data_IF_869970039622
#
_entry.id   IF_869970039622
#
_cell.length_a   1.000
_cell.length_b   1.000
_cell.length_c   1.000
_cell.angle_alpha   90.00
_cell.angle_beta   90.00
_cell.angle_gamma   90.00
#
_symmetry.space_group_name_H-M   'P 1'
#
loop_
_entity.id
_entity.type
_entity.pdbx_description
1 polymer ?
#
# COMPACT_ATOMS: atom_id res chain seq x y z
N UNK A 1 -2.15 -9.04 2.12
CA UNK A 1 -2.11 -6.97 1.86
C UNK A 1 -1.27 -7.30 0.94
N UNK A 2 -1.75 -6.29 -0.39
CA UNK A 2 -1.21 -6.00 -1.58
C UNK A 2 -0.94 -4.44 -1.97
N UNK A 3 -0.12 -4.22 -2.31
CA UNK A 3 0.30 -2.93 -2.17
C UNK A 3 0.48 -2.38 -3.92
N UNK A 4 0.03 -1.54 -4.65
CA UNK A 4 0.16 -1.48 -6.02
C UNK A 4 0.75 0.19 -5.84
N UNK A 5 1.76 0.09 -6.34
CA UNK A 5 2.33 1.42 -6.64
C UNK A 5 1.88 2.73 -7.13
N UNK A 6 1.23 2.16 -8.23
CA UNK A 6 0.39 3.28 -9.52
C UNK A 6 -1.08 4.00 -8.81
N UNK A 7 -1.37 3.20 -7.15
CA UNK A 7 -2.10 3.83 -6.74
C UNK A 7 -1.83 5.19 -5.59
N UNK A 8 -0.80 5.18 -5.58
CA UNK A 8 0.38 6.30 -4.89
C UNK A 8 0.25 7.45 -5.62
N UNK A 9 -0.10 8.28 -5.14
CA UNK A 9 -0.08 9.72 -5.27
C UNK A 9 1.07 10.02 -5.76
N UNK A 10 2.05 9.64 -4.72
CA UNK A 10 4.05 9.70 -5.08
C UNK A 10 4.93 8.62 -6.16
N UNK A 11 3.94 8.25 -6.88
CA UNK A 11 4.17 6.98 -7.53
C UNK A 11 5.18 7.77 -8.66
N UNK A 12 6.62 7.31 -8.49
CA UNK A 12 7.54 7.73 -9.71
C UNK A 12 7.99 9.57 -8.72
N UNK A 13 7.61 9.50 -7.74
CA UNK A 13 8.97 10.42 -7.50
C UNK A 13 9.72 10.79 -6.66
N UNK A 14 10.48 11.69 -6.22
CA UNK A 14 11.69 11.11 -4.86
C UNK A 14 10.98 10.62 -3.19
N UNK A 15 9.73 10.68 -2.81
CA UNK A 15 9.15 10.21 -2.17
C UNK A 15 9.32 9.08 -2.18
N UNK A 16 9.43 7.89 -3.05
CA UNK A 16 9.51 6.58 -3.60
C UNK A 16 11.36 6.23 -2.95
N UNK A 17 12.22 7.20 -3.07
CA UNK A 17 13.50 6.72 -2.62
C UNK A 17 12.81 6.20 -1.22
N UNK A 18 13.32 6.48 -0.26
CA UNK A 18 12.95 6.68 1.13
C UNK A 18 11.21 6.15 1.65
N UNK A 19 10.58 4.90 0.87
CA UNK A 19 9.35 4.27 1.18
C UNK A 19 10.13 2.71 1.36
N UNK A 20 9.43 2.55 2.09
CA UNK A 20 9.63 0.59 2.38
C UNK A 20 9.12 0.10 1.53
N UNK A 21 8.27 -0.11 0.55
CA UNK A 21 8.36 -0.80 -0.86
C UNK A 21 9.59 -0.80 -1.57
N UNK A 22 10.04 0.54 -1.92
CA UNK A 22 11.62 0.84 -2.60
C UNK A 22 12.59 -0.68 -1.53
N UNK A 23 12.99 -0.18 -0.52
CA UNK A 23 13.84 -1.01 0.50
C UNK A 23 13.15 -2.78 0.03
N UNK A 24 12.15 -3.05 0.12
CA UNK A 24 11.75 -4.33 -0.69
C UNK A 24 11.87 -4.94 -1.61
N UNK A 25 11.61 -4.30 -2.45
CA UNK A 25 11.92 -4.83 -4.00
C UNK A 25 13.31 -4.61 -4.95
N UNK A 26 13.98 -3.40 -4.50
CA UNK A 26 15.30 -3.11 -4.87
C UNK A 26 16.18 -4.29 -4.88
N UNK A 27 16.30 -5.43 -4.00
CA UNK A 27 17.52 -6.39 -4.10
C UNK A 27 17.14 -6.87 -5.50
N UNK A 28 18.55 -7.38 -6.24
CA UNK A 28 18.52 -8.04 -6.88
C UNK A 28 18.65 -9.09 -7.38
N UNK A 29 18.05 -9.66 -6.11
CA UNK A 29 18.03 -11.42 -6.37
C UNK A 29 17.05 -11.45 -4.95
N UNK A 30 16.19 -13.04 -4.90
CA UNK A 30 15.97 -13.38 -3.66
C UNK A 30 16.94 -13.25 -2.20
N UNK A 31 15.96 -12.53 -1.41
CA UNK A 31 16.53 -12.47 0.00
C UNK A 31 15.73 -13.71 1.00
N UNK A 32 16.17 -14.44 1.07
CA UNK A 32 15.50 -15.53 2.48
C UNK A 32 15.78 -14.51 3.90
N UNK A 33 14.46 -14.77 4.18
CA UNK A 33 14.74 -14.68 5.96
C UNK A 33 14.49 -15.71 6.40
N UNK A 34 15.07 -16.10 7.75
CA UNK A 34 15.38 -17.00 8.16
C UNK A 34 15.02 -16.22 10.27
N UNK A 35 15.07 -17.38 10.64
CA UNK A 35 14.82 -16.68 11.89
C UNK A 35 15.88 -15.79 12.71
N UNK A 36 17.02 -16.14 12.57
CA UNK A 36 17.96 -14.81 12.89
C UNK A 36 17.89 -13.81 11.99
N UNK A 37 17.62 -13.40 11.09
CA UNK A 37 17.60 -12.55 10.02
C UNK A 37 16.20 -11.70 10.94
N UNK A 38 14.82 -12.50 11.00
CA UNK A 38 13.47 -12.35 11.82
C UNK A 38 13.90 -11.05 13.01
N UNK A 39 14.79 -11.91 14.24
CA UNK A 39 14.90 -11.27 15.24
C UNK A 39 15.48 -9.65 15.12
N UNK A 40 17.02 -9.75 14.23
CA UNK A 40 17.64 -8.15 13.90
C UNK A 40 16.81 -7.65 13.40
N UNK A 41 15.69 -8.21 12.72
CA UNK A 41 14.38 -6.97 11.66
C UNK A 41 13.81 -6.75 12.96
N UNK A 42 13.07 -7.30 14.07
CA UNK A 42 12.20 -7.10 14.76
C UNK A 42 13.00 -5.55 15.71
N UNK A 43 14.73 -5.97 16.29
CA UNK A 43 15.27 -5.02 16.80
C UNK A 43 15.39 -3.75 16.15
N UNK A 44 15.38 -4.04 15.05
CA UNK A 44 15.99 -2.65 13.55
C UNK A 44 14.72 -1.57 13.99
N UNK A 45 13.15 -2.83 14.08
CA UNK A 45 11.78 -2.24 13.62
C UNK A 45 11.61 -1.10 14.93
N UNK A 46 12.45 -1.64 16.16
CA UNK A 46 11.90 -1.25 17.65
C UNK A 46 12.88 0.02 17.91
N UNK A 47 13.96 0.08 17.07
CA UNK A 47 14.62 1.02 17.38
C UNK A 47 14.89 2.44 16.08
N UNK A 48 13.52 2.11 15.02
CA UNK A 48 12.92 2.82 14.39
C UNK A 48 13.79 2.68 12.88
N UNK A 49 14.73 1.92 12.78
CA UNK A 49 15.42 1.76 11.62
C UNK A 49 15.38 1.00 10.43
N UNK A 50 14.00 0.53 10.47
CA UNK A 50 12.96 0.31 9.27
C UNK A 50 12.32 1.24 9.01
N UNK A 51 12.19 1.47 7.42
CA UNK A 51 11.91 2.64 6.89
C UNK A 51 10.26 2.42 7.02
N UNK A 52 9.73 3.88 7.53
CA UNK A 52 8.04 3.53 6.94
C UNK A 52 7.16 3.07 6.24
N UNK A 53 5.85 2.63 5.70
CA UNK A 53 5.49 2.55 5.00
C UNK A 53 4.74 4.19 4.29
N UNK A 54 5.10 4.86 3.38
CA UNK A 54 4.99 6.32 2.95
C UNK A 54 3.96 6.58 2.12
N UNK A 55 3.19 5.51 1.40
CA UNK A 55 2.21 5.18 0.51
C UNK A 55 0.82 6.31 0.93
N UNK A 56 0.78 7.14 -0.35
CA UNK A 56 -0.75 8.18 -0.03
C UNK A 56 -1.19 7.65 -0.94
N UNK A 57 -2.71 7.39 -1.06
CA UNK A 57 -3.84 6.97 -1.90
C UNK A 57 -4.25 8.07 -2.84
N UNK A 58 -3.77 7.65 -4.05
CA UNK A 58 -4.54 8.90 -5.04
C UNK A 58 -5.98 9.18 -4.98
N UNK A 59 -6.71 10.08 -4.53
CA UNK A 59 -8.31 10.26 -4.54
C UNK A 59 -8.55 9.65 -5.76
N UNK A 60 -9.77 8.86 -5.17
CA UNK A 60 -10.64 8.53 -6.06
C UNK A 60 -11.07 9.25 -7.51
N UNK A 61 -11.27 9.04 -8.39
CA UNK A 61 -12.07 9.73 -9.74
C UNK A 61 -13.32 9.88 -8.70
N UNK A 62 -13.89 11.72 -8.71
CA UNK A 62 -15.08 11.61 -8.20
C UNK A 62 -16.09 11.38 -8.90
N UNK A 63 -15.97 10.23 -9.47
CA UNK A 63 -17.60 9.91 -10.33
C UNK A 63 -18.88 10.53 -10.24
N UNK A 64 -19.74 10.95 -10.53
CA UNK A 64 -21.30 11.60 -9.88
C UNK A 64 -21.37 10.15 -8.73
N UNK A 65 -22.08 10.68 -8.24
CA UNK A 65 -22.66 9.98 -7.08
C UNK A 65 -23.66 8.77 -7.67
N UNK A 66 -22.91 7.68 -7.52
CA UNK A 66 -23.54 6.50 -7.87
C UNK A 66 -25.12 6.90 -7.08
N UNK A 67 -26.40 7.06 -8.06
CA UNK A 67 -27.03 6.57 -7.46
C UNK A 67 -27.64 5.22 -7.69
N UNK A 68 -27.61 4.35 -6.22
CA UNK A 68 -27.95 3.30 -6.14
C UNK A 68 -29.15 2.69 -6.62
N UNK A 69 -29.23 1.23 -6.76
CA UNK A 69 -30.69 0.60 -7.16
C UNK A 69 -32.08 1.34 -6.92
N UNK A 70 -32.65 2.04 -7.29
CA UNK A 70 -34.29 2.17 -7.01
C UNK A 70 -34.78 1.05 -7.11
N UNK A 71 -35.63 0.82 -6.03
CA UNK A 71 -36.10 -0.32 -5.83
C UNK A 71 -37.43 0.04 -6.14
N UNK A 72 -37.47 -0.79 -7.42
CA UNK A 72 -38.90 -0.43 -8.25
C UNK A 72 -40.06 -0.37 -7.19
N UNK A 73 -41.13 -0.31 -7.64
CA UNK A 73 -42.68 -0.50 -6.62
C UNK A 73 -42.81 -1.56 -6.52
N UNK A 74 -42.78 -2.67 -5.53
CA UNK A 74 -43.56 -3.43 -5.38
C UNK A 74 -45.42 -2.98 -4.79
N UNK A 75 -46.30 -2.77 -5.97
CA UNK A 75 -47.50 -2.22 -5.78
C UNK A 75 -47.80 -2.93 -6.81
N UNK A 76 -48.43 -3.82 -7.02
CA UNK A 76 -49.62 -4.57 -7.27
C UNK A 76 -49.93 -5.30 -7.72
N UNK A 77 -50.34 -6.83 -7.40
CA UNK A 77 -51.28 -7.83 -7.13
C UNK A 77 -51.94 -8.42 -6.33
#
# INVERSE_FOLDING_TARGET
MRIDCTDCQMYRSEHCDDCLVTALVRPEGPVEIDETLTVGLGALSQAGLVPVLKFRPRPAPQGPPHEGPQTEDVRSA
#
